data_IF_701374063666
#
_entry.id   IF_701374063666
#
_cell.length_a   1.000
_cell.length_b   1.000
_cell.length_c   1.000
_cell.angle_alpha   90.00
_cell.angle_beta   90.00
_cell.angle_gamma   90.00
#
_symmetry.space_group_name_H-M   'P 1'
#
loop_
_entity.id
_entity.type
_entity.pdbx_description
1 polymer ?
#
# COMPACT_ATOMS: atom_id res chain seq x y z
N UNK A 1 -11.28 9.38 -18.40
CA UNK A 1 -10.77 11.08 -17.83
C UNK A 1 -9.84 10.31 -16.09
N UNK A 2 -8.51 11.21 -15.99
CA UNK A 2 -7.67 10.45 -15.43
C UNK A 2 -7.81 10.98 -14.31
N UNK A 3 -7.71 10.25 -13.10
CA UNK A 3 -7.82 9.54 -11.61
C UNK A 3 -7.11 11.23 -10.81
N UNK A 4 -6.76 11.91 -11.52
CA UNK A 4 -5.79 13.24 -10.89
C UNK A 4 -6.44 13.92 -9.65
N UNK A 5 -7.89 13.73 -9.73
CA UNK A 5 -8.74 13.96 -8.68
C UNK A 5 -8.35 13.68 -7.45
N UNK A 6 -8.51 12.28 -7.43
CA UNK A 6 -8.76 11.65 -6.25
C UNK A 6 -7.38 11.61 -5.24
N UNK A 7 -6.14 11.09 -5.56
CA UNK A 7 -4.71 11.27 -4.84
C UNK A 7 -4.60 12.70 -5.39
N UNK A 8 -5.16 13.88 -5.32
CA UNK A 8 -4.65 15.00 -5.42
C UNK A 8 -4.02 15.62 -4.10
N UNK A 9 -2.47 16.50 -3.83
CA UNK A 9 -2.35 16.23 -2.40
C UNK A 9 -3.50 17.53 -1.66
N UNK A 10 -4.72 17.94 -2.05
CA UNK A 10 -5.48 18.89 -1.36
C UNK A 10 -6.08 18.13 -0.61
N UNK A 11 -6.58 16.68 -1.05
CA UNK A 11 -7.27 15.84 -0.35
C UNK A 11 -6.45 15.29 1.08
N UNK A 12 -5.82 15.61 1.42
CA UNK A 12 -4.75 14.90 2.45
C UNK A 12 -4.09 16.28 3.68
N UNK A 13 -4.17 15.88 5.06
CA UNK A 13 -3.96 16.90 5.95
C UNK A 13 -2.30 16.58 6.13
N UNK A 14 -1.53 16.00 5.19
CA UNK A 14 -0.24 16.19 5.38
C UNK A 14 0.41 14.83 6.58
N UNK A 15 -0.70 14.24 7.99
CA UNK A 15 -0.21 13.09 8.55
C UNK A 15 -0.50 11.64 7.69
N UNK A 16 0.01 10.61 8.18
CA UNK A 16 0.19 9.63 7.41
C UNK A 16 0.56 8.43 8.96
N UNK A 17 -0.10 7.00 8.83
CA UNK A 17 0.29 5.87 9.59
C UNK A 17 1.11 5.21 9.11
N UNK A 18 2.48 4.56 9.32
CA UNK A 18 3.16 3.27 8.96
C UNK A 18 2.32 2.13 9.28
N UNK A 19 2.06 1.23 8.43
CA UNK A 19 1.46 -0.09 9.07
C UNK A 19 3.05 -1.15 8.62
N UNK A 20 2.83 -2.19 8.93
CA UNK A 20 3.83 -2.99 9.02
C UNK A 20 2.72 -4.36 8.45
N UNK A 21 3.99 -5.82 8.74
CA UNK A 21 3.02 -6.76 8.01
C UNK A 21 4.02 -7.85 9.67
N UNK A 22 4.64 -7.07 10.81
CA UNK A 22 4.60 -7.76 11.76
C UNK A 22 4.05 -8.67 12.06
N UNK A 23 4.41 -10.35 12.31
CA UNK A 23 3.52 -11.40 13.52
C UNK A 23 4.78 -11.58 14.17
N UNK A 24 5.73 -12.21 13.10
CA UNK A 24 6.76 -12.60 14.57
C UNK A 24 8.19 -12.18 14.10
N UNK A 25 9.55 -12.66 14.53
CA UNK A 25 11.01 -12.67 14.33
C UNK A 25 11.51 -13.07 12.91
N UNK A 26 11.15 -13.82 11.94
CA UNK A 26 11.01 -14.69 11.17
C UNK A 26 10.24 -13.66 10.08
N UNK A 27 9.32 -13.18 10.09
CA UNK A 27 8.01 -12.38 9.25
C UNK A 27 9.53 -11.50 8.58
N UNK A 28 9.71 -11.67 6.87
CA UNK A 28 10.50 -10.31 6.39
C UNK A 28 9.35 -8.83 6.77
N UNK A 29 10.24 -8.01 7.20
CA UNK A 29 9.20 -6.53 7.71
C UNK A 29 9.13 -6.05 6.26
N UNK A 30 8.08 -5.69 5.74
CA UNK A 30 7.44 -4.92 4.68
C UNK A 30 6.38 -3.71 5.44
N UNK A 31 6.66 -2.59 5.00
CA UNK A 31 5.91 -1.50 5.45
C UNK A 31 5.24 -0.91 4.41
N UNK A 32 4.22 -0.56 4.82
CA UNK A 32 3.46 0.95 3.81
C UNK A 32 2.84 2.05 4.62
N UNK A 33 2.24 2.50 4.17
CA UNK A 33 1.63 3.99 4.20
C UNK A 33 0.34 4.21 4.36
N UNK A 34 -0.56 4.59 5.25
CA UNK A 34 -1.60 5.07 5.04
C UNK A 34 -1.40 6.76 5.07
N UNK A 35 -2.09 7.21 4.54
CA UNK A 35 -2.20 8.88 4.58
C UNK A 35 -3.30 9.26 4.45
N UNK A 36 -3.66 10.15 5.57
CA UNK A 36 -4.94 10.61 6.40
C UNK A 36 -5.51 11.92 5.52
N UNK A 37 -6.84 11.72 4.63
CA UNK A 37 -7.48 12.59 4.21
C UNK A 37 -8.26 13.77 5.14
N UNK A 38 -8.64 14.42 4.52
CA UNK A 38 -8.95 15.59 5.09
C UNK A 38 -10.35 15.17 6.23
N UNK A 39 -11.28 14.35 5.87
CA UNK A 39 -12.20 14.05 6.17
C UNK A 39 -11.97 12.89 7.57
N UNK A 40 -10.80 12.78 7.50
CA UNK A 40 -10.06 11.78 8.96
C UNK A 40 -10.15 9.81 8.78
N UNK A 41 -10.77 9.66 7.27
CA UNK A 41 -10.54 8.33 6.03
C UNK A 41 -8.75 8.19 5.86
N UNK A 42 -8.20 7.17 5.65
CA UNK A 42 -6.98 6.85 4.58
C UNK A 42 -6.52 6.32 4.12
N UNK A 43 -6.22 6.59 3.00
CA UNK A 43 -5.55 5.99 1.72
C UNK A 43 -4.23 4.85 2.11
N UNK A 44 -4.36 3.86 2.09
CA UNK A 44 -3.17 3.28 2.52
C UNK A 44 -2.40 2.35 0.85
N UNK A 45 -1.12 2.63 1.16
CA UNK A 45 -0.32 2.59 -0.25
C UNK A 45 0.98 1.76 0.39
N UNK A 46 1.44 1.18 -0.91
CA UNK A 46 2.98 0.19 -0.79
C UNK A 46 3.65 0.44 -1.66
N UNK A 47 4.59 1.20 -1.07
CA UNK A 47 5.65 1.09 -2.22
C UNK A 47 7.06 0.59 -2.14
N UNK A 48 7.24 0.01 -1.33
CA UNK A 48 8.81 -0.87 -0.37
C UNK A 48 8.60 -2.39 -1.67
N UNK A 49 8.74 -1.53 -2.59
CA UNK A 49 9.34 -3.00 -3.60
C UNK A 49 10.99 -2.81 -3.99
N UNK A 50 11.91 -4.01 -4.06
CA UNK A 50 13.03 -4.28 -4.20
C UNK A 50 13.70 -3.16 -5.42
N UNK A 51 13.20 -3.57 -6.20
CA UNK A 51 13.34 -2.81 -7.61
C UNK A 51 12.65 -2.33 -8.31
N UNK A 52 12.92 -2.01 -9.82
CA UNK A 52 12.01 -1.41 -10.63
C UNK A 52 11.49 -2.79 -11.19
N UNK A 53 12.37 -3.71 -11.66
CA UNK A 53 11.68 -5.11 -12.17
C UNK A 53 10.77 -5.79 -11.38
N UNK A 54 10.87 -5.52 -9.87
CA UNK A 54 9.90 -6.23 -9.28
C UNK A 54 8.66 -5.27 -9.45
N UNK A 55 8.55 -3.96 -9.10
CA UNK A 55 7.61 -3.67 -9.58
C UNK A 55 6.73 -3.00 -10.57
N UNK A 56 7.52 -3.07 -11.89
CA UNK A 56 6.81 -3.14 -13.14
C UNK A 56 6.15 -4.84 -13.71
N UNK A 57 7.15 -5.68 -12.47
CA UNK A 57 6.39 -7.02 -12.79
C UNK A 57 5.01 -7.03 -11.94
N UNK A 58 4.31 -6.36 -10.97
CA UNK A 58 3.71 -6.59 -9.99
C UNK A 58 2.19 -5.52 -10.74
N UNK A 59 2.98 -4.72 -11.32
CA UNK A 59 1.98 -3.69 -11.71
C UNK A 59 1.12 -4.03 -13.32
N UNK A 60 2.21 -4.95 -13.64
CA UNK A 60 1.69 -5.84 -15.23
C UNK A 60 0.51 -6.67 -14.63
N UNK A 61 1.29 -7.72 -13.83
CA UNK A 61 0.03 -8.37 -13.40
C UNK A 61 -1.18 -8.09 -12.72
N UNK A 62 -0.69 -7.45 -11.38
CA UNK A 62 -2.31 -7.28 -11.18
C UNK A 62 -3.22 -5.47 -11.47
N UNK A 63 -2.59 -4.96 -12.29
CA UNK A 63 -3.16 -3.61 -13.00
C UNK A 63 -3.65 -3.25 -11.96
N UNK A 64 -2.96 -2.55 -10.72
CA UNK A 64 -3.47 -1.92 -9.58
C UNK A 64 -3.76 -0.30 -10.06
N UNK A 65 -4.53 0.87 -9.01
CA UNK A 65 -4.03 1.97 -9.39
C UNK A 65 -3.12 2.28 -8.88
N UNK A 66 -2.01 3.30 -9.20
CA UNK A 66 -0.57 3.01 -8.84
C UNK A 66 -0.85 4.77 -9.22
N UNK A 67 -0.12 5.85 -7.44
CA UNK A 67 0.52 6.46 -7.94
C UNK A 67 1.94 6.87 -7.75
N UNK A 68 2.56 7.73 -8.74
CA UNK A 68 4.09 7.83 -8.54
C UNK A 68 4.70 8.55 -7.45
N UNK A 69 3.78 8.82 -6.75
CA UNK A 69 4.59 9.16 -5.20
C UNK A 69 4.50 8.51 -4.08
N UNK A 70 3.00 8.28 -3.84
CA UNK A 70 2.08 7.00 -3.44
C UNK A 70 2.88 5.95 -3.16
N UNK A 71 2.83 5.71 -4.49
CA UNK A 71 2.93 3.60 -4.83
C UNK A 71 1.48 2.99 -4.87
N UNK A 72 1.28 1.78 -4.90
CA UNK A 72 0.19 1.32 -5.18
C UNK A 72 -0.50 1.48 -4.31
N UNK A 73 -2.11 1.60 -4.78
CA UNK A 73 -3.06 2.18 -3.59
C UNK A 73 -4.27 0.24 -3.49
N UNK A 74 -4.20 0.01 -2.09
CA UNK A 74 -4.49 -0.86 -1.67
C UNK A 74 -6.11 -0.72 -1.57
N UNK A 75 -6.58 0.32 -0.38
CA UNK A 75 -7.81 0.29 -0.07
C UNK A 75 -8.05 1.96 0.58
N UNK A 76 -9.22 2.46 0.87
CA UNK A 76 -9.44 3.42 1.71
C UNK A 76 -9.71 3.03 2.87
N UNK A 77 -8.99 3.13 4.20
CA UNK A 77 -9.89 2.99 5.71
C UNK A 77 -9.69 3.76 6.53
N UNK A 78 -10.65 3.20 7.46
CA UNK A 78 -11.22 4.35 8.93
C UNK A 78 -10.91 4.41 9.94
N UNK A 79 -9.97 3.55 10.47
CA UNK A 79 -9.27 3.56 11.76
C UNK A 79 -7.87 2.61 11.10
N UNK A 80 -6.93 2.97 12.35
CA UNK A 80 -6.05 3.22 12.16
C UNK A 80 -5.63 1.15 12.46
N UNK A 81 -6.88 0.80 13.19
CA UNK A 81 -6.26 -1.08 13.43
C UNK A 81 -7.39 -1.69 12.13
N UNK A 82 -8.04 -0.94 11.32
CA UNK A 82 -8.44 -1.13 9.54
C UNK A 82 -7.20 -1.39 8.79
N UNK A 83 -6.19 -0.10 8.67
CA UNK A 83 -5.09 0.07 8.27
C UNK A 83 -4.09 -1.21 8.16
N UNK A 84 -4.19 -1.50 9.67
CA UNK A 84 -3.39 -2.67 10.21
C UNK A 84 -3.72 -3.81 9.50
N UNK A 85 -4.60 -4.36 9.44
CA UNK A 85 -5.41 -5.47 9.59
C UNK A 85 -5.61 -5.49 7.93
N UNK A 86 -5.89 -4.45 6.92
CA UNK A 86 -6.03 -4.70 5.80
C UNK A 86 -4.87 -4.87 5.00
N UNK A 87 -3.74 -4.13 5.92
CA UNK A 87 -2.24 -4.10 5.02
C UNK A 87 -2.13 -6.01 5.25
N UNK A 88 -1.52 -6.20 6.06
CA UNK A 88 -1.58 -7.57 6.60
C UNK A 88 -2.09 -8.70 5.93
N UNK A 89 -3.27 -8.53 6.04
CA UNK A 89 -4.03 -9.18 4.57
C UNK A 89 -3.58 -9.60 3.07
N UNK A 90 -3.09 -8.04 2.91
CA UNK A 90 -2.59 -7.39 1.56
C UNK A 90 -1.52 -8.40 1.45
N UNK A 91 -0.63 -8.22 2.47
CA UNK A 91 0.40 -8.58 2.08
C UNK A 91 0.32 -10.30 2.60
N UNK A 92 -0.13 -11.01 3.09
CA UNK A 92 -0.16 -12.41 2.82
C UNK A 92 -0.87 -12.90 1.90
N UNK A 93 -1.91 -12.55 1.51
CA UNK A 93 -2.65 -12.79 0.12
C UNK A 93 -2.18 -12.53 -0.95
N UNK A 94 -1.53 -11.20 -1.05
CA UNK A 94 -1.61 -10.53 -2.41
C UNK A 94 -0.09 -10.80 -2.64
N UNK A 95 0.79 -10.15 -1.86
CA UNK A 95 2.27 -9.70 -1.88
C UNK A 95 3.15 -10.78 -1.86
N UNK A 96 3.23 -11.28 -0.76
CA UNK A 96 4.52 -12.60 -0.53
C UNK A 96 4.19 -13.52 -1.73
N UNK A 97 3.01 -13.94 -1.94
CA UNK A 97 2.48 -15.12 -3.14
C UNK A 97 3.56 -14.40 -4.29
N UNK A 98 3.22 -13.33 -4.95
CA UNK A 98 3.77 -12.68 -5.90
C UNK A 98 5.19 -12.96 -5.97
N UNK A 99 5.95 -12.35 -4.46
CA UNK A 99 7.39 -12.28 -4.35
C UNK A 99 7.52 -13.28 -4.37
N UNK A 100 7.00 -14.37 -4.02
CA UNK A 100 8.28 -16.32 -3.81
C UNK A 100 7.42 -16.59 -5.04
N UNK A 101 6.37 -16.31 -5.90
CA UNK A 101 6.37 -17.34 -7.15
C UNK A 101 7.80 -17.31 -8.39
N UNK A 102 8.14 -16.55 -7.73
CA UNK A 102 10.08 -16.54 -8.74
C UNK A 102 10.72 -17.32 -7.85
N UNK A 103 10.78 -17.76 -6.64
CA UNK A 103 11.85 -18.52 -6.20
C UNK A 103 11.98 -20.28 -5.94
#
# INVERSE_FOLDING_TARGET
MKNETYFHSSNYNGNHLHVDNYEDKFTPFIEGIAWVRLDGSMDLFFNEFMNESERQSFLTIFEPHFDENLGVFIKCVKTDEEADDVFREWVQNVFEPFRNQGK
#
